data_IF_506872723713
#
_entry.id   IF_506872723713
#
_cell.length_a   1.000
_cell.length_b   1.000
_cell.length_c   1.000
_cell.angle_alpha   90.00
_cell.angle_beta   90.00
_cell.angle_gamma   90.00
#
_symmetry.space_group_name_H-M   'P 1'
#
loop_
_entity.id
_entity.type
_entity.pdbx_description
1 polymer ?
#
# COMPACT_ATOMS: atom_id res chain seq x y z
N UNK A 1 -6.85 7.98 -17.28
CA UNK A 1 -7.33 8.35 -16.53
C UNK A 1 -6.79 8.41 -14.72
N UNK A 2 -5.90 9.23 -14.56
CA UNK A 2 -5.34 9.11 -13.37
C UNK A 2 -5.69 9.71 -11.84
N UNK A 3 -6.77 8.84 -11.22
CA UNK A 3 -7.24 8.95 -10.05
C UNK A 3 -6.54 9.37 -8.93
N UNK A 4 -5.46 10.30 -9.09
CA UNK A 4 -4.56 10.12 -7.83
C UNK A 4 -5.74 10.39 -6.40
N UNK A 5 -5.38 9.11 -6.09
CA UNK A 5 -6.27 8.56 -4.33
C UNK A 5 -6.14 9.91 -3.59
N UNK A 6 -7.12 10.49 -3.53
CA UNK A 6 -7.34 11.62 -2.90
C UNK A 6 -7.25 11.56 -1.47
N UNK A 7 -6.21 12.02 -0.68
CA UNK A 7 -6.40 12.25 0.48
C UNK A 7 -6.96 12.62 1.76
N UNK A 8 -8.45 12.83 1.88
CA UNK A 8 -9.16 13.48 2.74
C UNK A 8 -8.59 12.93 4.09
N UNK A 9 -7.69 13.80 4.62
CA UNK A 9 -7.43 13.81 5.95
C UNK A 9 -8.64 14.77 6.79
N UNK A 10 -9.19 13.88 7.90
CA UNK A 10 -10.09 14.74 9.01
C UNK A 10 -8.46 15.61 10.10
N UNK A 11 -9.49 16.46 10.18
CA UNK A 11 -8.73 17.21 11.76
C UNK A 11 -8.76 16.80 12.86
N UNK A 12 -7.50 15.73 13.14
CA UNK A 12 -7.12 14.67 14.31
C UNK A 12 -6.10 15.58 15.14
N UNK A 13 -5.89 14.93 16.10
CA UNK A 13 -5.04 15.39 16.75
C UNK A 13 -3.15 15.20 16.77
N UNK A 14 -2.18 15.93 16.51
CA UNK A 14 -1.20 15.65 15.66
C UNK A 14 -0.39 14.59 16.19
N UNK A 15 -0.80 13.73 15.14
CA UNK A 15 0.30 12.32 14.85
C UNK A 15 1.96 12.73 15.42
N UNK A 16 3.10 11.53 16.09
CA UNK A 16 4.25 11.35 16.36
C UNK A 16 5.14 11.99 15.19
N UNK A 17 4.86 11.76 13.58
CA UNK A 17 5.19 12.39 12.86
C UNK A 17 4.95 13.67 12.31
N UNK A 18 4.16 14.34 13.04
CA UNK A 18 3.69 15.81 12.48
C UNK A 18 4.58 16.08 13.76
N UNK A 19 4.33 15.87 14.89
CA UNK A 19 5.03 16.88 15.82
C UNK A 19 6.79 16.63 15.84
N UNK A 20 7.12 15.67 14.94
CA UNK A 20 8.09 15.59 14.55
C UNK A 20 8.86 16.55 13.78
N UNK A 21 8.12 16.06 12.60
CA UNK A 21 8.44 17.31 11.32
C UNK A 21 8.24 18.95 11.42
N UNK A 22 7.00 19.30 12.63
CA UNK A 22 6.83 20.48 12.35
C UNK A 22 7.94 21.72 12.91
N UNK A 23 8.96 22.00 12.90
CA UNK A 23 10.32 22.38 12.81
C UNK A 23 10.55 22.60 11.55
N UNK A 24 10.77 21.52 10.56
CA UNK A 24 10.96 21.27 9.43
C UNK A 24 9.65 21.86 8.78
N UNK A 25 8.80 21.48 8.57
CA UNK A 25 7.79 22.32 8.15
C UNK A 25 7.23 23.46 7.94
N UNK A 26 8.00 24.66 9.05
CA UNK A 26 7.46 25.75 9.94
C UNK A 26 9.04 26.28 9.07
N UNK A 27 10.17 26.27 8.76
CA UNK A 27 11.34 26.40 8.41
C UNK A 27 11.32 26.49 7.05
N UNK A 28 10.51 26.00 5.87
CA UNK A 28 10.36 25.44 4.65
C UNK A 28 8.67 25.01 4.02
N UNK A 29 8.01 26.18 4.19
CA UNK A 29 6.52 26.37 4.05
C UNK A 29 6.79 25.93 2.19
N UNK A 30 5.45 25.34 2.03
CA UNK A 30 4.66 25.23 0.77
C UNK A 30 5.74 24.44 -0.10
N UNK A 31 6.80 23.53 0.89
CA UNK A 31 7.67 22.66 -0.34
C UNK A 31 7.37 21.13 0.87
N UNK A 32 8.06 19.82 -0.12
CA UNK A 32 8.33 18.98 0.33
C UNK A 32 9.57 18.41 0.76
N UNK A 33 10.02 17.80 2.03
CA UNK A 33 10.96 17.01 2.32
C UNK A 33 11.39 15.65 2.16
N UNK A 34 12.38 15.43 1.33
CA UNK A 34 13.19 13.90 1.23
C UNK A 34 14.11 13.62 2.13
N UNK A 35 14.15 12.45 2.68
CA UNK A 35 15.05 11.97 3.24
C UNK A 35 15.90 11.14 2.38
N UNK A 36 17.04 10.83 2.32
CA UNK A 36 17.52 9.56 1.49
C UNK A 36 18.23 8.77 2.71
N UNK A 37 18.11 7.14 2.33
CA UNK A 37 18.35 5.95 2.91
C UNK A 37 19.17 5.13 2.31
N UNK A 38 20.62 5.70 2.81
CA UNK A 38 21.99 4.62 1.80
C UNK A 38 21.59 2.81 2.36
N UNK A 39 21.65 3.30 3.49
CA UNK A 39 21.65 1.13 3.98
C UNK A 39 20.27 0.61 4.39
N UNK A 40 20.52 -0.20 3.81
CA UNK A 40 19.20 -0.93 3.67
C UNK A 40 18.48 -1.81 4.92
N UNK A 41 19.02 -1.39 5.57
CA UNK A 41 18.55 -2.08 7.68
C UNK A 41 18.02 -1.01 8.02
N UNK A 42 18.96 0.24 7.48
CA UNK A 42 18.45 1.83 7.96
C UNK A 42 16.89 2.05 7.31
N UNK A 43 16.80 1.75 6.07
CA UNK A 43 15.71 1.82 5.00
C UNK A 43 14.19 0.66 5.40
N UNK A 44 15.39 -0.59 5.92
CA UNK A 44 13.98 -1.54 6.36
C UNK A 44 13.34 -1.28 7.89
N UNK A 45 14.05 -0.59 8.82
CA UNK A 45 13.90 -0.31 10.28
C UNK A 45 12.80 1.25 10.03
N UNK A 46 13.43 1.98 9.28
CA UNK A 46 12.44 3.49 9.00
C UNK A 46 10.96 2.63 8.48
N UNK A 47 11.00 2.04 7.37
CA UNK A 47 9.78 1.76 7.02
C UNK A 47 9.10 0.78 8.15
N UNK A 48 9.04 -0.12 8.86
CA UNK A 48 9.03 -0.89 10.06
C UNK A 48 8.41 0.39 10.83
N UNK A 49 9.34 0.94 11.89
CA UNK A 49 8.55 2.16 12.57
C UNK A 49 7.85 3.04 12.24
N UNK A 50 7.54 3.52 10.45
CA UNK A 50 6.59 4.32 10.29
C UNK A 50 5.22 3.59 10.08
N UNK A 51 5.15 2.27 9.93
CA UNK A 51 4.02 1.13 10.15
C UNK A 51 3.79 1.08 11.56
N UNK A 52 4.23 1.25 12.22
CA UNK A 52 4.15 0.83 13.59
C UNK A 52 3.85 2.29 14.65
N UNK A 53 4.38 3.12 13.89
CA UNK A 53 3.65 4.63 14.70
C UNK A 53 2.78 5.22 13.76
N UNK A 54 1.97 4.39 12.79
CA UNK A 54 1.48 5.05 12.05
C UNK A 54 -0.43 5.11 12.83
N UNK A 55 -0.66 6.21 12.57
CA UNK A 55 -1.63 6.91 13.57
C UNK A 55 -3.40 6.85 12.46
N UNK A 56 -3.44 7.34 11.21
CA UNK A 56 -4.80 7.33 9.95
C UNK A 56 -4.09 6.52 8.70
N UNK A 57 -2.99 6.67 8.15
CA UNK A 57 -3.40 5.96 6.99
C UNK A 57 -1.74 5.32 6.86
N UNK A 58 -1.70 4.55 5.83
CA UNK A 58 -0.66 3.70 5.94
C UNK A 58 -0.79 3.67 3.97
N UNK A 59 0.25 4.21 3.39
CA UNK A 59 0.14 3.87 1.81
C UNK A 59 1.72 3.17 1.33
N UNK A 60 1.42 2.18 1.03
CA UNK A 60 2.52 1.10 0.93
C UNK A 60 2.22 0.80 -1.22
N UNK A 61 3.45 1.02 -1.18
CA UNK A 61 3.54 1.04 -2.79
C UNK A 61 5.21 -0.14 -3.26
N UNK A 62 4.41 -0.80 -4.04
CA UNK A 62 5.81 -1.71 -4.20
C UNK A 62 6.35 -2.39 -5.49
N UNK A 63 7.37 -2.39 -6.19
CA UNK A 63 7.33 -3.42 -7.15
C UNK A 63 7.96 -4.74 -6.59
N UNK A 64 8.51 -4.76 -6.14
CA UNK A 64 8.71 -6.06 -5.42
C UNK A 64 8.30 -6.04 -3.88
N UNK A 65 8.15 -7.87 -3.43
CA UNK A 65 7.94 -7.87 -1.73
C UNK A 65 7.91 -9.78 -1.74
N UNK A 66 9.22 -10.46 -0.98
CA UNK A 66 9.55 -11.23 -0.87
C UNK A 66 8.67 -12.23 0.44
N UNK A 67 8.15 -13.41 0.09
CA UNK A 67 7.86 -13.71 1.52
C UNK A 67 8.94 -14.11 2.36
N UNK A 68 9.68 -13.40 3.29
CA UNK A 68 10.60 -13.34 3.67
C UNK A 68 11.02 -13.00 5.48
N UNK A 69 11.97 -13.40 5.78
CA UNK A 69 11.88 -12.67 7.35
C UNK A 69 11.56 -11.60 7.23
N UNK A 70 11.94 -10.09 6.09
CA UNK A 70 11.57 -8.88 6.25
C UNK A 70 10.06 -8.65 5.33
N UNK A 71 9.43 -9.39 4.38
CA UNK A 71 8.59 -9.19 4.47
C UNK A 71 7.58 -9.86 4.90
N UNK A 72 7.76 -10.60 5.85
CA UNK A 72 6.83 -10.55 6.80
C UNK A 72 6.69 -10.29 8.01
N UNK A 73 7.75 -9.48 8.51
CA UNK A 73 7.98 -8.47 9.47
C UNK A 73 6.83 -7.36 8.72
N UNK A 74 7.18 -6.90 8.02
CA UNK A 74 6.36 -5.55 7.49
C UNK A 74 4.56 -6.24 6.93
N UNK A 75 4.14 -7.34 6.78
CA UNK A 75 2.76 -7.68 7.07
C UNK A 75 2.32 -7.53 8.15
N UNK A 76 3.17 -8.62 9.15
CA UNK A 76 2.86 -8.14 10.09
C UNK A 76 2.37 -6.65 11.21
N UNK A 77 3.34 -5.63 10.79
CA UNK A 77 3.11 -4.10 11.20
C UNK A 77 2.14 -3.88 10.82
N UNK A 78 2.23 -4.11 9.56
CA UNK A 78 0.76 -3.42 8.71
C UNK A 78 -0.08 -3.96 9.56
N UNK A 79 -0.75 -5.03 9.70
CA UNK A 79 -1.96 -5.79 10.06
C UNK A 79 -2.14 -5.46 11.73
N UNK A 80 -0.82 -4.81 12.33
CA UNK A 80 -1.15 -4.42 13.89
C UNK A 80 -1.34 -2.67 13.60
N UNK A 81 -0.94 -2.24 12.39
CA UNK A 81 -1.50 -1.27 11.82
C UNK A 81 -3.20 -0.72 11.84
N UNK A 82 -3.75 -2.01 10.99
CA UNK A 82 -4.79 -1.78 10.88
C UNK A 82 -5.57 -2.28 11.90
N UNK A 83 -5.16 -2.97 12.87
CA UNK A 83 -5.82 -3.41 14.18
C UNK A 83 -6.61 -2.21 14.72
N UNK A 84 -4.88 -1.38 15.08
CA UNK A 84 -5.53 -0.30 15.02
C UNK A 84 -6.05 1.13 14.79
N UNK A 85 -6.71 0.54 13.72
CA UNK A 85 -7.74 1.23 13.00
C UNK A 85 -7.16 2.06 12.35
N UNK A 86 -5.47 2.12 11.72
CA UNK A 86 -5.72 2.81 10.82
C UNK A 86 -5.87 2.30 9.36
N UNK A 87 -5.97 2.54 8.54
CA UNK A 87 -6.30 2.91 6.89
C UNK A 87 -5.30 2.19 6.03
N UNK A 88 -5.16 1.20 5.71
CA UNK A 88 -4.05 0.16 4.68
C UNK A 88 -4.30 0.39 3.77
N UNK A 89 -3.27 1.30 2.63
CA UNK A 89 -3.25 0.68 1.22
C UNK A 89 -2.63 0.12 1.25
N UNK A 90 -2.46 -1.38 0.59
CA UNK A 90 -1.63 -1.86 -0.33
C UNK A 90 -1.17 -1.65 -2.05
N UNK A 91 -0.50 -1.48 -2.38
CA UNK A 91 -0.37 -1.37 -4.06
C UNK A 91 0.86 -2.47 -4.51
N UNK A 92 0.50 -3.20 -4.94
CA UNK A 92 1.92 -4.52 -5.05
C UNK A 92 1.26 -4.90 -6.56
N UNK A 93 2.70 -4.62 -7.70
CA UNK A 93 2.87 -5.53 -8.97
C UNK A 93 2.90 -7.14 -9.23
N UNK A 94 1.67 -7.60 -9.44
CA UNK A 94 1.64 -9.01 -10.21
C UNK A 94 2.38 -9.55 -10.43
N UNK A 95 3.47 -9.40 -11.18
CA UNK A 95 4.93 -10.57 -11.94
C UNK A 95 5.56 -10.66 -10.42
N UNK A 96 5.31 -9.80 -9.62
CA UNK A 96 6.22 -10.33 -7.89
C UNK A 96 5.80 -10.92 -7.32
N UNK A 97 4.20 -11.37 -7.31
CA UNK A 97 3.58 -11.95 -5.86
C UNK A 97 3.68 -13.53 -6.06
N UNK A 98 4.19 -13.98 -6.77
CA UNK A 98 4.24 -15.77 -6.62
C UNK A 98 4.00 -16.53 -4.92
N UNK A 99 3.72 -17.37 -4.55
CA UNK A 99 3.28 -17.80 -3.39
C UNK A 99 2.93 -16.42 -2.27
N UNK A 100 2.42 -15.40 -2.73
CA UNK A 100 1.75 -14.90 -1.73
C UNK A 100 0.05 -14.61 -1.64
N UNK A 101 -0.19 -15.33 -2.63
CA UNK A 101 -1.90 -15.06 -3.21
C UNK A 101 -3.07 -15.47 -2.01
N UNK A 102 -2.89 -16.21 -1.76
CA UNK A 102 -3.53 -16.67 -0.28
C UNK A 102 -3.27 -15.82 0.80
N UNK A 103 -1.96 -15.11 1.19
CA UNK A 103 -1.27 -14.02 2.21
C UNK A 103 -2.34 -12.59 1.85
N UNK A 104 -2.13 -12.48 0.78
CA UNK A 104 -2.69 -11.18 0.06
C UNK A 104 -4.24 -10.89 -0.25
N UNK A 105 -4.95 -12.18 -0.21
CA UNK A 105 -6.58 -12.68 -0.17
C UNK A 105 -6.71 -12.56 1.68
N UNK A 106 -6.10 -13.24 2.55
CA UNK A 106 -6.30 -12.37 3.68
C UNK A 106 -5.90 -11.47 4.54
N UNK A 107 -5.19 -10.28 3.82
CA UNK A 107 -4.90 -9.28 4.42
C UNK A 107 -6.43 -8.25 3.83
N UNK A 108 -6.56 -8.76 2.05
CA UNK A 108 -7.83 -8.02 2.09
C UNK A 108 -9.07 -7.99 2.69
N UNK A 109 -9.28 -9.01 3.45
CA UNK A 109 -10.41 -9.62 4.04
C UNK A 109 -10.32 -8.58 5.83
N UNK A 110 -9.20 -8.18 6.10
CA UNK A 110 -9.48 -6.88 7.27
C UNK A 110 -10.20 -5.57 6.54
N UNK A 111 -11.44 -5.16 7.52
CA UNK A 111 -12.09 -4.15 7.06
C UNK A 111 -11.20 -3.28 7.10
N UNK A 112 -10.04 -2.60 7.50
CA UNK A 112 -9.15 -1.51 7.03
C UNK A 112 -7.52 -1.40 6.61
N UNK A 113 -7.89 -2.53 5.03
CA UNK A 113 -6.38 -2.95 4.67
C UNK A 113 -7.34 -3.32 3.36
N UNK A 114 -6.54 -2.29 2.09
CA UNK A 114 -7.30 -2.59 0.71
C UNK A 114 -5.70 -2.65 0.43
N UNK A 115 -5.76 -4.36 -0.67
CA UNK A 115 -4.95 -4.52 -1.36
C UNK A 115 -5.33 -4.40 -2.70
N UNK A 116 -4.45 -3.92 -3.97
CA UNK A 116 -4.19 -3.96 -5.23
C UNK A 116 -3.33 -4.21 -5.84
N UNK A 117 -3.74 -4.84 -7.09
CA UNK A 117 -2.51 -5.08 -7.95
C UNK A 117 -2.24 -4.45 -9.14
N UNK A 118 -1.22 -4.33 -9.22
CA UNK A 118 -0.73 -3.28 -10.74
C UNK A 118 -0.28 -4.50 -11.77
N UNK A 119 -0.87 -4.07 -12.97
CA UNK A 119 -0.84 -5.19 -14.16
C UNK A 119 -0.98 -6.75 -13.87
N UNK A 120 -2.35 -7.16 -13.34
CA UNK A 120 -2.67 -8.25 -13.33
C UNK A 120 -2.89 -9.16 -14.58
N UNK A 121 -2.47 -10.22 -14.68
CA UNK A 121 -1.83 -10.87 -15.02
C UNK A 121 -3.19 -12.08 -15.39
N UNK A 122 -3.61 -12.08 -16.43
CA UNK A 122 -4.60 -13.10 -16.63
C UNK A 122 -4.65 -15.04 -16.59
N UNK A 123 -3.61 -15.01 -16.91
CA UNK A 123 -2.73 -16.68 -16.98
C UNK A 123 -1.43 -16.63 -16.31
N UNK A 124 -1.89 -17.51 -15.00
CA UNK A 124 -0.85 -16.58 -13.73
C UNK A 124 0.21 -18.30 -14.27
N UNK A 125 -0.35 -19.28 -14.84
CA UNK A 125 0.31 -20.58 -14.86
C UNK A 125 1.08 -20.46 -16.33
N UNK A 126 0.82 -19.61 -17.21
CA UNK A 126 1.29 -19.95 -18.54
C UNK A 126 1.99 -18.33 -18.72
N UNK A 127 2.72 -17.56 -18.18
CA UNK A 127 3.23 -16.12 -17.88
C UNK A 127 3.73 -16.13 -19.55
N UNK A 128 4.72 -16.46 -19.87
CA UNK A 128 5.08 -16.75 -21.05
C UNK A 128 4.27 -16.59 -22.41
N UNK A 129 3.11 -17.24 -22.46
CA UNK A 129 2.25 -17.09 -23.23
C UNK A 129 1.55 -15.67 -23.20
N UNK A 130 0.91 -15.16 -22.09
CA UNK A 130 0.62 -14.00 -21.47
C UNK A 130 1.65 -12.86 -22.16
N UNK A 131 2.99 -12.97 -22.28
CA UNK A 131 3.75 -12.01 -22.55
C UNK A 131 3.38 -12.12 -24.84
N UNK A 132 3.41 -13.40 -25.35
CA UNK A 132 3.17 -13.40 -26.20
C UNK A 132 2.24 -12.95 -27.35
N UNK A 133 0.81 -13.14 -26.51
CA UNK A 133 -0.52 -12.35 -26.65
C UNK A 133 -0.82 -11.36 -26.28
N UNK A 134 -0.22 -10.90 -25.87
CA UNK A 134 -0.96 -9.38 -24.50
C UNK A 134 -0.18 -8.51 -25.82
N UNK A 135 -0.76 -8.09 -26.89
CA UNK A 135 -0.45 -6.89 -27.68
C UNK A 135 -1.53 -5.59 -27.12
N UNK A 136 -0.23 -4.18 -26.72
CA UNK A 136 -0.77 -3.14 -26.15
C UNK A 136 -2.34 -3.31 -25.85
N UNK A 137 -2.92 -3.44 -24.55
CA UNK A 137 -4.13 -3.38 -24.30
C UNK A 137 -3.39 -3.19 -22.36
N UNK A 138 -3.57 -2.49 -21.69
CA UNK A 138 -3.42 -1.91 -20.29
C UNK A 138 -5.06 -2.46 -19.25
N UNK A 139 -5.27 -3.84 -19.51
CA UNK A 139 -6.41 -4.30 -18.93
C UNK A 139 -6.58 -3.96 -17.67
N UNK A 140 -6.73 -3.35 -17.17
CA UNK A 140 -7.53 -2.75 -15.90
C UNK A 140 -8.55 -3.96 -15.94
N UNK A 141 -8.22 -5.06 -15.77
CA UNK A 141 -9.17 -6.11 -15.40
C UNK A 141 -10.17 -5.96 -13.88
N UNK A 142 -11.04 -4.88 -14.20
CA UNK A 142 -11.92 -5.10 -12.81
C UNK A 142 -12.91 -6.40 -13.02
N UNK A 143 -12.52 -6.57 -11.62
CA UNK A 143 -13.04 -7.72 -10.88
C UNK A 143 -14.79 -7.27 -11.07
N UNK A 144 -15.18 -7.33 -11.89
CA UNK A 144 -16.50 -7.07 -12.39
C UNK A 144 -17.41 -8.42 -12.59
N UNK A 145 -17.86 -8.66 -11.12
CA UNK A 145 -19.33 -9.31 -10.71
C UNK A 145 -19.86 -8.51 -9.31
N UNK A 146 -20.64 -7.92 -9.57
CA UNK A 146 -21.58 -7.21 -8.82
C UNK A 146 -21.54 -6.18 -7.97
N UNK A 147 -21.99 -5.84 -7.25
CA UNK A 147 -22.03 -3.92 -7.26
C UNK A 147 -21.70 -3.66 -5.77
N UNK A 148 -20.49 -3.51 -5.50
CA UNK A 148 -19.98 -3.12 -3.82
C UNK A 148 -20.07 -1.70 -3.75
N UNK A 149 -19.99 -0.95 -5.03
CA UNK A 149 -20.38 0.73 -5.11
C UNK A 149 -21.72 1.27 -4.53
N UNK A 150 -21.93 1.17 -3.34
CA UNK A 150 -22.68 2.09 -2.68
C UNK A 150 -21.80 2.48 -1.31
N UNK A 151 -21.80 4.04 -1.39
CA UNK A 151 -21.35 5.11 -0.44
C UNK A 151 -21.93 4.79 0.62
N UNK A 152 -20.81 4.36 1.99
CA UNK A 152 -21.35 4.89 3.63
C UNK A 152 -20.31 5.96 3.18
N UNK A 153 -21.54 7.42 3.26
CA UNK A 153 -20.82 8.69 3.83
C UNK A 153 -22.51 9.07 4.40
N UNK A 154 -22.46 8.93 5.66
CA UNK A 154 -23.74 9.80 6.44
C UNK A 154 -24.58 9.27 6.41
N UNK A 155 -24.97 8.77 7.84
CA UNK A 155 -25.95 9.21 8.84
C UNK A 155 -26.04 8.72 10.18
#
# INVERSE_FOLDING_TARGET
MTEAFELAHSPEPASWLETKLAPQCQRHPGLSGIHPLSDGLDAFAARYLLMQKAARSLDIQYYIWQNDLSGRLLFSAMLEAARRGVKVRLLLDDNNTPGLDDTLAQLNRHPNIEVRLFNPFSFRTLRALGYLTSGKTISLAACCSAPCWRRRAAA
#
